data_IF_440287865091
#
_entry.id   IF_440287865091
#
_cell.length_a   1.000
_cell.length_b   1.000
_cell.length_c   1.000
_cell.angle_alpha   90.00
_cell.angle_beta   90.00
_cell.angle_gamma   90.00
#
_symmetry.space_group_name_H-M   'P 1'
#
loop_
_entity.id
_entity.type
_entity.pdbx_description
1 polymer ?
#
# COMPACT_ATOMS: atom_id res chain seq x y z
N UNK A 1 18.49 10.68 16.55
CA UNK A 1 18.33 10.06 15.39
C UNK A 1 17.21 9.59 15.16
N UNK A 2 16.77 9.99 13.83
CA UNK A 2 15.14 9.71 12.70
C UNK A 2 14.71 8.43 12.81
N UNK A 3 13.61 8.03 13.16
CA UNK A 3 13.38 6.72 13.69
C UNK A 3 12.29 6.55 12.47
N UNK A 4 12.79 5.07 11.71
CA UNK A 4 12.92 4.48 10.55
C UNK A 4 11.12 4.74 10.23
N UNK A 5 10.74 5.18 9.10
CA UNK A 5 9.13 5.28 8.57
C UNK A 5 8.76 4.11 8.46
N UNK A 6 7.12 4.25 9.01
CA UNK A 6 6.34 2.89 8.54
C UNK A 6 5.50 2.92 7.58
N UNK A 7 5.52 1.90 6.68
CA UNK A 7 4.97 1.95 5.41
C UNK A 7 4.15 0.91 5.39
N UNK A 8 2.90 0.84 5.01
CA UNK A 8 1.68 -0.30 5.05
C UNK A 8 2.00 -0.67 3.36
N UNK A 9 1.99 -1.29 2.97
CA UNK A 9 1.97 -2.21 1.23
C UNK A 9 0.52 -2.83 1.15
N UNK A 10 -0.30 -2.56 0.05
CA UNK A 10 -1.32 -3.58 0.38
C UNK A 10 -1.37 -4.04 -1.62
N UNK A 11 -1.46 -4.83 -1.04
CA UNK A 11 -1.41 -6.22 -2.55
C UNK A 11 0.10 -6.09 -2.87
N UNK A 12 0.59 -7.66 -2.76
CA UNK A 12 2.10 -8.08 -3.00
C UNK A 12 2.14 -9.23 -3.93
N UNK A 13 1.47 -8.18 -5.36
CA UNK A 13 1.66 -9.10 -6.55
C UNK A 13 3.43 -8.66 -7.30
N UNK A 14 3.65 -8.63 -8.07
CA UNK A 14 4.91 -8.39 -8.83
C UNK A 14 5.11 -6.92 -8.54
N UNK A 15 4.42 -5.99 -8.41
CA UNK A 15 5.10 -4.31 -8.61
C UNK A 15 4.80 -4.04 -6.58
N UNK A 16 3.71 -4.36 -6.05
CA UNK A 16 3.56 -4.27 -4.70
C UNK A 16 4.89 -5.20 -3.60
N UNK A 17 5.17 -6.24 -4.49
CA UNK A 17 6.38 -6.91 -4.26
C UNK A 17 7.88 -5.55 -4.18
N UNK A 18 7.98 -5.38 -5.42
CA UNK A 18 8.69 -4.44 -5.77
C UNK A 18 9.15 -3.32 -4.33
N UNK A 19 8.18 -2.56 -4.63
CA UNK A 19 7.96 -1.50 -3.74
C UNK A 19 8.30 -1.65 -2.29
N UNK A 20 7.72 -3.38 -1.60
CA UNK A 20 7.84 -3.73 -0.35
C UNK A 20 9.79 -4.05 0.09
N UNK A 21 10.28 -4.29 -1.22
CA UNK A 21 11.57 -4.57 -0.82
C UNK A 21 12.48 -3.49 -0.83
N UNK A 22 11.88 -2.53 -1.82
CA UNK A 22 12.73 -1.57 -2.13
C UNK A 22 12.58 -0.38 -0.66
N UNK A 23 11.65 -0.12 -0.37
CA UNK A 23 11.31 0.09 0.83
C UNK A 23 12.15 -0.27 1.94
N UNK A 24 12.12 -1.40 2.06
CA UNK A 24 12.89 -2.57 3.44
C UNK A 24 14.33 -2.25 3.31
N UNK A 25 15.21 -2.09 1.77
CA UNK A 25 16.26 -1.57 1.70
C UNK A 25 16.73 -0.57 2.04
N UNK A 26 15.70 0.43 2.24
CA UNK A 26 15.82 2.03 2.60
C UNK A 26 16.19 1.52 4.05
N UNK A 27 15.76 0.85 4.52
CA UNK A 27 15.63 0.63 6.26
C UNK A 27 14.62 1.43 6.94
N UNK A 28 13.31 1.60 6.13
CA UNK A 28 11.57 1.46 6.39
C UNK A 28 11.53 0.27 6.81
N UNK A 29 10.59 0.83 8.32
CA UNK A 29 9.76 -0.71 8.57
C UNK A 29 8.33 -0.68 7.71
N UNK A 30 8.77 -2.18 6.99
CA UNK A 30 7.38 -2.26 5.95
C UNK A 30 6.63 -3.36 6.42
N UNK A 31 5.09 -3.27 6.38
CA UNK A 31 4.09 -3.92 6.53
C UNK A 31 3.27 -4.15 5.63
N UNK A 32 3.10 -5.72 5.43
CA UNK A 32 2.26 -5.63 4.25
C UNK A 32 1.17 -6.82 4.10
N UNK A 33 0.12 -6.18 3.31
CA UNK A 33 -0.89 -6.46 3.82
C UNK A 33 -1.52 -7.45 2.12
N UNK A 34 -2.14 -8.34 2.26
CA UNK A 34 -2.94 -8.60 1.04
C UNK A 34 -3.69 -10.36 1.37
N UNK A 35 -5.00 -10.08 0.39
CA UNK A 35 -5.63 -11.45 1.11
C UNK A 35 -5.50 -12.89 0.09
N UNK A 36 -4.31 -12.78 -0.34
CA UNK A 36 -3.81 -13.96 -0.62
C UNK A 36 -2.56 -14.76 0.26
N UNK A 37 -2.59 -15.58 1.25
CA UNK A 37 -1.64 -16.53 2.04
C UNK A 37 -0.82 -16.23 1.67
N UNK A 38 -0.94 -17.06 0.45
CA UNK A 38 0.55 -17.66 -0.08
C UNK A 38 1.54 -16.10 -0.70
N UNK A 39 1.23 -14.89 -1.01
CA UNK A 39 2.16 -13.89 -1.00
C UNK A 39 2.69 -13.56 0.12
N UNK A 40 1.58 -13.86 1.47
CA UNK A 40 2.16 -13.13 2.67
C UNK A 40 3.08 -14.22 3.36
N UNK A 41 3.21 -15.46 3.14
CA UNK A 41 4.02 -16.15 3.12
C UNK A 41 5.36 -15.89 2.87
N UNK A 42 5.71 -15.89 1.32
CA UNK A 42 6.38 -15.94 0.89
C UNK A 42 7.23 -13.97 0.77
N UNK A 43 6.69 -13.44 1.27
CA UNK A 43 7.15 -12.05 1.82
C UNK A 43 7.75 -11.93 3.31
N UNK A 44 7.22 -12.72 4.10
CA UNK A 44 7.21 -12.37 5.66
C UNK A 44 9.00 -12.37 6.27
N UNK A 45 9.78 -13.14 5.22
CA UNK A 45 11.43 -12.87 5.82
C UNK A 45 12.09 -12.12 5.34
N UNK A 46 11.23 -11.10 4.64
CA UNK A 46 12.11 -9.86 3.58
C UNK A 46 11.31 -8.65 4.48
N UNK A 47 10.51 -8.06 5.52
CA UNK A 47 9.48 -7.51 5.74
C UNK A 47 9.29 -7.76 6.88
N UNK A 48 9.15 -5.97 8.09
CA UNK A 48 8.64 -6.17 9.37
C UNK A 48 7.98 -7.30 9.90
N UNK A 49 6.40 -7.51 9.05
CA UNK A 49 5.63 -7.79 9.45
C UNK A 49 4.44 -8.22 7.53
N UNK A 50 4.24 -9.36 7.43
CA UNK A 50 2.85 -9.84 6.66
C UNK A 50 2.04 -10.25 7.11
N UNK A 51 0.62 -10.04 6.41
CA UNK A 51 -0.42 -10.56 7.33
C UNK A 51 -1.95 -10.71 5.83
N UNK A 52 -1.69 -11.56 6.21
CA UNK A 52 -3.33 -11.79 5.42
C UNK A 52 -4.67 -11.39 6.44
N UNK A 53 -4.86 -10.29 5.05
CA UNK A 53 -6.18 -9.86 5.39
C UNK A 53 -7.19 -9.27 4.42
N UNK A 54 -8.13 -9.04 4.39
CA UNK A 54 -9.00 -7.83 3.25
C UNK A 54 -8.75 -6.74 3.49
N UNK A 55 -8.41 -6.30 2.76
CA UNK A 55 -8.00 -4.59 3.03
C UNK A 55 -9.42 -3.66 2.94
N UNK A 56 -10.42 -3.96 1.51
CA UNK A 56 -11.80 -3.50 1.46
C UNK A 56 -12.69 -3.38 3.04
N UNK A 57 -12.53 -4.15 4.04
CA UNK A 57 -12.83 -4.26 5.30
C UNK A 57 -12.13 -3.60 6.38
N UNK A 58 -12.55 -2.63 6.61
CA UNK A 58 -11.88 -1.40 7.30
C UNK A 58 -11.84 -1.52 9.03
N UNK A 59 -12.66 -2.51 9.10
CA UNK A 59 -12.32 -3.05 10.38
C UNK A 59 -10.92 -4.01 10.57
N UNK A 60 -10.45 -4.61 9.64
CA UNK A 60 -9.71 -5.67 9.30
C UNK A 60 -8.41 -3.93 9.64
N UNK A 61 -8.42 -3.51 9.41
CA UNK A 61 -7.69 -2.14 8.75
C UNK A 61 -7.13 -1.42 10.38
N UNK A 62 -8.12 -1.71 10.80
CA UNK A 62 -8.35 -0.92 12.77
C UNK A 62 -7.54 -2.01 13.40
N UNK A 63 -7.68 -3.15 13.13
CA UNK A 63 -7.29 -4.06 14.22
C UNK A 63 -5.67 -4.37 14.07
N UNK A 64 -5.28 -3.86 13.02
CA UNK A 64 -3.76 -3.84 12.71
C UNK A 64 -3.14 -2.10 12.73
N UNK A 65 -4.10 -1.40 13.26
CA UNK A 65 -3.60 0.20 14.05
C UNK A 65 -2.72 0.58 12.69
N UNK A 66 -3.48 0.28 11.19
CA UNK A 66 -2.97 0.87 10.06
C UNK A 66 -2.70 2.31 9.87
N UNK A 67 -3.44 3.42 10.70
CA UNK A 67 -3.57 4.67 10.80
C UNK A 67 -2.75 5.18 11.54
N UNK A 68 -1.45 4.42 12.46
CA UNK A 68 -0.35 5.03 12.80
C UNK A 68 0.87 4.52 11.92
N UNK A 69 0.50 4.56 10.84
CA UNK A 69 1.45 4.05 9.80
C UNK A 69 1.71 5.32 9.28
N UNK A 70 2.91 5.92 8.85
CA UNK A 70 3.39 7.07 7.94
C UNK A 70 2.76 7.53 6.79
N UNK A 71 2.93 5.76 6.06
CA UNK A 71 1.95 5.98 4.64
C UNK A 71 1.52 4.44 4.26
N UNK A 72 1.33 4.73 3.07
CA UNK A 72 0.33 3.51 3.20
C UNK A 72 0.64 3.14 0.92
N UNK A 73 0.68 2.18 0.93
CA UNK A 73 0.52 2.00 -1.03
C UNK A 73 0.04 1.28 -1.17
N UNK A 74 -0.80 0.97 -1.93
CA UNK A 74 -2.30 0.77 -2.25
C UNK A 74 -1.73 -0.13 -3.66
N UNK A 75 -0.89 -1.15 -4.16
CA UNK A 75 -0.29 -2.04 -5.20
C UNK A 75 -0.94 -3.12 -5.91
N UNK A 76 -2.82 -2.94 -5.42
CA UNK A 76 -3.22 -4.24 -5.76
C UNK A 76 -3.94 -3.81 -7.34
N UNK A 77 -3.18 -4.57 -8.48
CA UNK A 77 -3.34 -4.36 -10.15
C UNK A 77 -4.36 -4.95 -10.35
N UNK A 78 -5.27 -6.19 -9.97
CA UNK A 78 -6.01 -6.83 -10.38
C UNK A 78 -7.34 -6.55 -10.39
N UNK A 79 -7.73 -5.60 -9.41
CA UNK A 79 -9.29 -5.44 -9.21
C UNK A 79 -9.51 -4.14 -8.66
N UNK A 80 -9.83 -3.31 -9.77
CA UNK A 80 -9.36 -1.78 -9.59
C UNK A 80 -10.61 -1.27 -8.38
N UNK A 81 -12.10 -2.07 -8.05
CA UNK A 81 -12.78 -2.04 -7.00
C UNK A 81 -12.49 -2.04 -5.43
N UNK A 82 -10.97 -3.31 -5.25
CA UNK A 82 -10.54 -3.44 -4.32
C UNK A 82 -10.22 -2.20 -3.96
N UNK A 83 -9.22 -1.45 -4.95
CA UNK A 83 -8.23 -0.48 -5.21
C UNK A 83 -8.88 0.74 -4.44
N UNK A 84 -10.09 1.19 -5.23
CA UNK A 84 -10.61 2.24 -4.58
C UNK A 84 -11.20 2.31 -3.42
N UNK A 85 -11.80 0.94 -2.89
CA UNK A 85 -12.31 0.77 -1.50
C UNK A 85 -10.95 0.67 -0.19
N UNK A 86 -10.25 -0.14 -0.52
CA UNK A 86 -8.93 0.10 0.15
C UNK A 86 -8.15 1.67 0.23
N UNK A 87 -8.27 2.07 -0.90
CA UNK A 87 -7.96 4.07 -0.80
C UNK A 87 -9.15 4.43 0.03
N UNK A 88 -10.08 4.22 -0.36
CA UNK A 88 -11.48 5.27 0.47
C UNK A 88 -11.09 5.01 2.19
N UNK A 89 -10.93 3.63 2.42
CA UNK A 89 -10.84 2.79 3.99
C UNK A 89 -9.31 4.11 4.32
N UNK A 90 -8.18 4.20 3.83
CA UNK A 90 -7.30 4.43 4.27
C UNK A 90 -7.29 6.23 4.50
N UNK A 91 -7.95 6.66 3.41
CA UNK A 91 -8.07 7.95 3.78
C UNK A 91 -9.05 8.53 5.06
N UNK A 92 -10.09 7.30 5.39
CA UNK A 92 -10.99 7.41 6.41
C UNK A 92 -10.33 7.63 7.99
N UNK A 93 -9.26 6.58 7.44
CA UNK A 93 -8.72 6.26 8.96
C UNK A 93 -7.59 7.76 9.10
N UNK A 94 -7.16 7.97 7.91
CA UNK A 94 -6.16 9.29 8.35
C UNK A 94 -4.64 9.20 7.91
N UNK A 95 -4.43 7.49 7.30
CA UNK A 95 -3.17 7.67 7.02
C UNK A 95 -3.01 9.17 6.56
N UNK A 96 -1.47 9.92 7.00
CA UNK A 96 -1.19 10.74 6.25
C UNK A 96 -0.95 10.60 5.05
N UNK A 97 -0.30 10.01 4.64
CA UNK A 97 0.30 9.56 3.00
C UNK A 97 -0.46 8.38 2.20
N UNK A 98 -1.28 8.53 1.53
CA UNK A 98 -1.72 7.49 0.50
C UNK A 98 -1.54 7.56 -0.94
N UNK A 99 -0.67 6.40 -1.15
CA UNK A 99 0.09 6.61 -2.84
C UNK A 99 -0.89 5.03 -2.62
N UNK A 100 -1.31 5.43 -4.39
CA UNK A 100 -2.70 4.23 -4.89
C UNK A 100 -1.66 4.16 -6.31
N UNK A 101 -1.51 3.05 -7.15
CA UNK A 101 -0.95 2.19 -8.32
C UNK A 101 -2.42 2.62 -9.33
N UNK A 102 -2.28 2.99 -10.27
CA UNK A 102 -3.14 3.59 -11.10
C UNK A 102 -2.55 2.48 -12.59
N UNK A 103 -3.58 2.00 -13.02
CA UNK A 103 -3.50 1.54 -14.40
C UNK A 103 -4.46 2.31 -15.25
N UNK A 104 -3.95 3.43 -15.83
CA UNK A 104 -4.68 4.35 -16.79
C UNK A 104 -5.30 5.48 -16.35
N UNK A 105 -5.76 6.25 -17.41
CA UNK A 105 -5.94 7.63 -17.28
C UNK A 105 -7.27 7.76 -16.54
N UNK A 106 -8.25 6.49 -16.98
CA UNK A 106 -9.83 6.71 -16.01
C UNK A 106 -9.51 6.40 -14.71
N UNK A 107 -8.72 5.53 -14.19
CA UNK A 107 -8.46 5.24 -13.52
C UNK A 107 -7.85 6.35 -12.34
N UNK A 108 -6.70 7.20 -12.63
CA UNK A 108 -6.40 8.21 -12.57
C UNK A 108 -7.28 8.86 -11.95
N UNK A 109 -7.86 9.33 -13.06
CA UNK A 109 -8.91 10.67 -12.64
C UNK A 109 -9.81 9.88 -11.68
N UNK A 110 -10.80 8.74 -11.35
CA UNK A 110 -11.44 8.31 -10.32
C UNK A 110 -10.26 8.08 -8.91
N UNK A 111 -9.33 7.89 -8.95
CA UNK A 111 -8.25 8.20 -7.56
C UNK A 111 -8.37 9.62 -7.60
N UNK A 112 -8.12 10.13 -8.12
CA UNK A 112 -8.18 11.84 -8.32
C UNK A 112 -9.57 12.38 -7.83
N UNK A 113 -10.33 12.20 -8.22
CA UNK A 113 -11.69 12.56 -7.74
C UNK A 113 -12.07 12.28 -6.45
N UNK A 114 -11.61 10.91 -5.84
CA UNK A 114 -12.09 10.70 -4.59
C UNK A 114 -10.57 11.05 -3.14
N UNK A 115 -10.09 12.07 -3.73
CA UNK A 115 -8.89 12.91 -2.79
C UNK A 115 -7.61 12.25 -2.85
N UNK A 116 -7.59 10.63 -3.72
CA UNK A 116 -6.21 10.29 -3.09
C UNK A 116 -5.37 11.86 -4.33
N UNK A 117 -4.13 12.06 -4.06
CA UNK A 117 -3.52 12.96 -4.14
C UNK A 117 -1.88 12.41 -4.46
N UNK A 118 -1.56 11.36 -3.94
CA UNK A 118 -0.15 10.44 -4.61
C UNK A 118 -0.64 9.47 -5.48
N UNK A 119 -0.72 9.36 -6.59
CA UNK A 119 -0.83 8.21 -8.18
C UNK A 119 0.43 7.77 -8.61
N UNK A 120 -0.02 6.57 -8.95
CA UNK A 120 1.31 5.77 -9.79
C UNK A 120 1.10 5.46 -11.16
N UNK A 121 1.64 5.45 -11.87
CA UNK A 121 1.41 5.25 -13.18
C UNK A 121 2.59 3.91 -13.18
N UNK A 122 2.22 3.13 -14.19
CA UNK A 122 3.21 2.17 -14.85
C UNK A 122 4.21 2.91 -15.04
N UNK A 123 4.84 3.67 -15.34
CA UNK A 123 6.22 4.59 -15.44
C UNK A 123 6.67 5.12 -14.65
N UNK A 124 5.79 5.56 -13.75
CA UNK A 124 6.53 5.96 -12.26
C UNK A 124 7.72 4.58 -11.57
N UNK A 125 8.38 5.44 -11.30
CA UNK A 125 9.55 4.78 -10.37
C UNK A 125 9.32 4.52 -8.94
N UNK A 126 9.41 3.21 -8.46
CA UNK A 126 9.61 3.11 -7.16
C UNK A 126 10.69 4.04 -6.36
N UNK A 127 11.17 4.67 -7.04
CA UNK A 127 11.98 5.80 -6.26
C UNK A 127 11.30 7.05 -6.17
N UNK A 128 10.01 7.33 -6.43
CA UNK A 128 9.16 8.28 -6.36
C UNK A 128 8.22 8.06 -4.84
N UNK A 129 7.80 6.64 -4.64
CA UNK A 129 7.83 6.58 -3.12
C UNK A 129 8.17 6.92 -2.07
N UNK A 130 9.67 6.36 -2.51
CA UNK A 130 10.75 6.81 -1.40
C UNK A 130 11.09 8.39 -1.11
N UNK A 131 10.98 9.02 -2.17
CA UNK A 131 10.90 10.29 -2.00
C UNK A 131 9.87 10.74 -1.46
#
# INVERSE_FOLDING_TARGET
>A
MPQSSRFAVFGIGRYGTQIALALASKGAEVFTFDSNSVRSENIKDSVSLAVTLDATDIRALKTQRVQDMDAAVVAIGENFEATVLTALNLLDLGVPRVIVRSNGEHQQRILSSLGVKEILTPESEVASVIS
#
